data_IF_420776694535
#
_entry.id   IF_420776694535
#
_cell.length_a   1.000
_cell.length_b   1.000
_cell.length_c   1.000
_cell.angle_alpha   90.00
_cell.angle_beta   90.00
_cell.angle_gamma   90.00
#
_symmetry.space_group_name_H-M   'P 1'
#
loop_
_entity.id
_entity.type
_entity.pdbx_description
1 polymer ?
#
# COMPACT_ATOMS: atom_id res chain seq x y z
N UNK A 1 51.77 -42.03 40.10
CA UNK A 1 51.15 -41.21 39.75
C UNK A 1 51.08 -40.44 38.43
N UNK A 2 50.34 -40.59 37.66
CA UNK A 2 50.42 -40.16 35.92
C UNK A 2 49.40 -39.91 35.82
N UNK A 3 49.11 -38.80 35.66
CA UNK A 3 47.34 -38.25 35.37
C UNK A 3 47.86 -37.43 34.18
N UNK A 4 46.79 -38.81 32.86
CA UNK A 4 47.00 -38.05 31.91
C UNK A 4 45.91 -37.08 31.36
N UNK A 5 46.27 -36.00 31.26
CA UNK A 5 45.51 -34.79 30.84
C UNK A 5 45.24 -34.58 29.69
N UNK A 6 43.94 -35.80 29.05
CA UNK A 6 43.64 -35.07 27.90
C UNK A 6 42.97 -34.23 27.12
N UNK A 7 43.58 -32.92 25.94
CA UNK A 7 42.51 -32.02 25.84
C UNK A 7 41.47 -32.58 25.54
N UNK A 8 40.11 -31.79 26.42
CA UNK A 8 38.87 -31.88 26.21
C UNK A 8 38.17 -31.33 24.87
N UNK A 9 38.79 -31.97 23.84
CA UNK A 9 38.68 -31.59 22.39
C UNK A 9 36.82 -32.02 22.03
N UNK A 10 36.27 -32.66 22.67
CA UNK A 10 34.62 -33.19 22.84
C UNK A 10 33.74 -31.68 23.02
N UNK A 11 34.47 -31.15 24.33
CA UNK A 11 33.83 -29.96 25.03
C UNK A 11 34.25 -28.89 23.95
N UNK A 12 35.36 -28.71 23.44
CA UNK A 12 36.02 -27.63 22.07
C UNK A 12 34.92 -27.88 21.23
N UNK A 13 34.18 -28.97 20.43
CA UNK A 13 33.86 -29.06 19.49
C UNK A 13 32.37 -29.22 19.94
N UNK A 14 31.67 -29.42 20.87
CA UNK A 14 30.21 -29.03 21.55
C UNK A 14 29.83 -28.29 21.43
N UNK A 15 30.84 -26.90 21.78
CA UNK A 15 30.38 -25.67 22.09
C UNK A 15 30.83 -24.69 20.82
N UNK A 16 31.48 -25.13 20.01
CA UNK A 16 31.96 -24.76 18.51
C UNK A 16 30.50 -24.86 17.77
N UNK A 17 30.09 -26.52 17.80
CA UNK A 17 28.67 -26.88 17.06
C UNK A 17 27.60 -25.90 17.65
N UNK A 18 27.28 -26.20 19.12
CA UNK A 18 26.45 -24.80 19.36
C UNK A 18 26.42 -23.71 19.17
N UNK A 19 27.76 -22.80 19.17
CA UNK A 19 27.91 -21.51 18.80
C UNK A 19 27.31 -21.52 17.43
N UNK A 20 28.07 -22.39 16.04
CA UNK A 20 27.47 -22.14 14.58
C UNK A 20 26.12 -22.28 14.29
N UNK A 21 24.87 -23.23 15.30
CA UNK A 21 23.99 -23.57 15.21
C UNK A 21 22.80 -22.19 15.69
N UNK A 22 23.75 -21.41 16.71
CA UNK A 22 23.04 -20.25 17.17
C UNK A 22 23.47 -19.36 16.31
N UNK A 23 24.43 -19.40 15.99
CA UNK A 23 25.14 -18.24 15.14
C UNK A 23 24.17 -18.22 13.79
N UNK A 24 23.53 -19.22 13.41
CA UNK A 24 23.18 -19.32 12.14
C UNK A 24 21.25 -19.26 12.32
N UNK A 25 20.59 -19.25 13.37
CA UNK A 25 19.39 -19.18 13.77
C UNK A 25 19.02 -18.06 14.17
N UNK A 26 20.24 -16.74 14.61
CA UNK A 26 20.21 -15.76 14.28
C UNK A 26 20.54 -14.29 13.60
N UNK A 27 21.11 -15.27 12.31
CA UNK A 27 21.37 -14.89 10.89
C UNK A 27 19.65 -15.19 9.77
N UNK A 28 19.52 -16.51 10.19
CA UNK A 28 18.16 -16.59 9.70
C UNK A 28 16.58 -15.77 10.51
N UNK A 29 16.78 -15.58 11.65
CA UNK A 29 16.00 -14.67 12.08
C UNK A 29 16.18 -13.05 11.62
N UNK A 30 17.28 -13.07 11.87
CA UNK A 30 17.36 -11.25 10.98
C UNK A 30 16.90 -11.37 9.18
N UNK A 31 17.74 -12.20 8.75
CA UNK A 31 17.60 -12.57 7.04
C UNK A 31 16.68 -13.19 6.32
N UNK A 32 16.06 -14.30 7.27
CA UNK A 32 15.22 -15.11 6.67
C UNK A 32 14.01 -14.19 6.26
N UNK A 33 13.24 -15.48 5.09
CA UNK A 33 11.86 -14.80 5.00
C UNK A 33 10.77 -14.46 5.86
N UNK A 34 10.80 -15.32 7.08
CA UNK A 34 10.02 -14.69 8.31
C UNK A 34 10.64 -14.33 9.25
N UNK A 35 11.86 -13.11 9.25
CA UNK A 35 12.75 -12.68 9.84
C UNK A 35 12.50 -11.10 10.27
N UNK A 36 12.42 -10.70 11.21
CA UNK A 36 11.93 -9.24 11.57
C UNK A 36 11.57 -8.21 10.60
N UNK A 37 12.38 -7.96 9.70
CA UNK A 37 12.17 -7.03 8.39
C UNK A 37 11.15 -7.42 8.03
N UNK A 38 11.19 -8.66 7.29
CA UNK A 38 9.51 -8.99 6.52
C UNK A 38 8.06 -8.49 7.00
N UNK A 39 8.19 -8.19 8.16
CA UNK A 39 6.26 -7.55 8.81
C UNK A 39 6.84 -6.18 8.60
N UNK A 40 8.43 -5.70 8.80
CA UNK A 40 8.09 -3.88 8.64
C UNK A 40 7.87 -3.77 7.02
N UNK A 41 8.26 -4.32 5.94
CA UNK A 41 8.36 -4.44 4.43
C UNK A 41 6.75 -4.99 4.51
N UNK A 42 6.12 -5.50 4.94
CA UNK A 42 4.56 -5.72 5.04
C UNK A 42 3.70 -4.94 4.96
N UNK A 43 4.21 -4.47 6.34
CA UNK A 43 3.21 -3.42 7.03
C UNK A 43 3.36 -2.10 6.34
N UNK A 44 4.41 -1.76 5.26
CA UNK A 44 4.48 -0.70 4.84
C UNK A 44 4.05 -0.85 3.57
N UNK A 45 4.17 -1.90 2.80
CA UNK A 45 3.11 -2.47 1.59
C UNK A 45 1.74 -2.21 1.77
N UNK A 46 1.34 -2.72 2.74
CA UNK A 46 0.02 -2.58 3.32
C UNK A 46 -0.49 -1.33 3.71
N UNK A 47 0.28 0.08 4.26
CA UNK A 47 -0.02 1.14 4.08
C UNK A 47 -0.16 1.94 3.17
N UNK A 48 1.14 1.58 1.87
CA UNK A 48 0.89 2.18 0.40
C UNK A 48 -0.93 1.51 -0.51
N UNK A 49 -0.81 0.61 -0.08
CA UNK A 49 -2.15 -0.07 -0.75
C UNK A 49 -3.38 0.60 -0.35
N UNK A 50 -3.62 0.77 1.25
CA UNK A 50 -4.20 1.87 1.68
C UNK A 50 -4.64 3.03 1.66
N UNK A 51 -3.33 3.87 1.14
CA UNK A 51 -3.21 4.76 1.00
C UNK A 51 -4.05 4.97 -0.96
N UNK A 52 -3.65 4.33 -1.35
CA UNK A 52 -4.17 4.07 -3.03
C UNK A 52 -5.67 3.30 -3.19
N UNK A 53 -5.62 2.61 -2.19
CA UNK A 53 -7.27 2.64 -1.80
C UNK A 53 -8.14 3.65 -1.60
N UNK A 54 -7.64 4.31 -0.53
CA UNK A 54 -8.84 5.94 -0.50
C UNK A 54 -8.82 7.17 -1.54
N UNK A 55 -7.63 6.76 -2.43
CA UNK A 55 -7.32 7.93 -3.78
C UNK A 55 -8.72 7.16 -4.42
N UNK A 56 -8.88 6.02 -4.44
CA UNK A 56 -9.55 5.09 -6.04
C UNK A 56 -11.16 5.01 -5.45
N UNK A 57 -11.19 4.82 -3.96
CA UNK A 57 -12.46 5.28 -3.51
C UNK A 57 -12.85 6.72 -3.51
N UNK A 58 -12.63 7.86 -3.73
CA UNK A 58 -12.80 9.06 -3.53
C UNK A 58 -12.90 9.34 -5.10
N UNK A 59 -12.53 8.66 -6.11
CA UNK A 59 -12.01 8.82 -6.87
C UNK A 59 -14.29 7.96 -7.87
N UNK A 60 -14.00 7.51 -7.21
CA UNK A 60 -15.17 6.21 -7.38
C UNK A 60 -16.57 7.06 -7.08
N UNK A 61 -16.18 7.86 -5.80
CA UNK A 61 -17.31 8.39 -5.01
C UNK A 61 -17.67 10.10 -5.83
N UNK A 62 -16.68 10.79 -6.73
CA UNK A 62 -16.86 11.74 -7.32
C UNK A 62 -17.41 11.37 -9.37
N UNK A 63 -17.05 10.12 -9.35
CA UNK A 63 -17.84 9.52 -10.38
C UNK A 63 -19.14 9.41 -10.39
N UNK A 64 -19.16 8.64 -9.67
CA UNK A 64 -20.99 8.32 -8.93
C UNK A 64 -21.84 9.40 -8.82
N UNK A 65 -20.98 10.12 -8.07
CA UNK A 65 -21.77 11.92 -7.93
C UNK A 65 -21.73 12.50 -9.68
N UNK A 66 -21.12 12.48 -10.12
CA UNK A 66 -21.36 13.09 -11.65
C UNK A 66 -22.23 12.29 -12.41
N UNK A 67 -22.09 11.00 -12.49
CA UNK A 67 -23.48 9.94 -12.69
C UNK A 67 -24.38 10.03 -12.62
N UNK A 68 -24.85 9.94 -10.94
CA UNK A 68 -26.58 10.50 -10.28
C UNK A 68 -26.52 11.86 -10.97
N UNK A 69 -26.08 12.59 -10.87
CA UNK A 69 -26.34 14.54 -11.37
C UNK A 69 -26.68 14.20 -12.89
N UNK A 70 -26.54 13.33 -13.40
CA UNK A 70 -26.42 13.09 -14.90
C UNK A 70 -27.98 12.20 -15.08
N UNK A 71 -28.49 11.42 -13.92
CA UNK A 71 -29.25 10.09 -14.24
C UNK A 71 -30.67 10.88 -14.54
N UNK A 72 -31.47 10.70 -15.25
CA UNK A 72 -32.89 11.06 -15.96
C UNK A 72 -33.53 11.27 -14.09
N UNK A 73 -33.74 10.23 -13.30
CA UNK A 73 -34.41 10.50 -11.77
C UNK A 73 -34.29 11.77 -11.66
N UNK A 74 -32.70 12.66 -11.85
CA UNK A 74 -32.18 13.46 -10.83
C UNK A 74 -32.02 14.86 -11.95
N UNK A 75 -32.55 14.68 -13.16
CA UNK A 75 -32.07 15.76 -13.88
C UNK A 75 -32.25 17.02 -13.96
N UNK A 76 -31.00 17.40 -13.36
CA UNK A 76 -30.82 18.92 -12.85
C UNK A 76 -30.78 19.52 -14.44
N UNK A 77 -31.69 20.43 -14.97
CA UNK A 77 -31.63 21.05 -16.07
C UNK A 77 -30.72 22.39 -16.48
N UNK A 78 -30.56 22.86 -15.61
CA UNK A 78 -29.77 23.70 -15.18
C UNK A 78 -28.58 23.67 -15.26
N UNK A 79 -28.05 22.41 -14.97
CA UNK A 79 -26.75 21.59 -15.26
C UNK A 79 -26.11 21.11 -16.97
N UNK A 80 -27.49 20.70 -16.87
CA UNK A 80 -27.83 20.11 -18.95
C UNK A 80 -27.54 21.65 -19.77
N UNK A 81 -28.33 22.74 -19.11
CA UNK A 81 -28.28 23.88 -19.85
C UNK A 81 -26.69 24.54 -19.47
N UNK A 82 -25.88 24.48 -18.43
CA UNK A 82 -24.71 24.77 -18.54
C UNK A 82 -24.00 24.16 -19.52
N UNK A 83 -23.60 22.49 -19.73
CA UNK A 83 -23.10 21.91 -20.29
C UNK A 83 -23.19 22.17 -21.63
N UNK A 84 -24.94 22.42 -22.06
CA UNK A 84 -24.91 22.84 -23.18
C UNK A 84 -24.32 24.41 -23.88
N UNK A 85 -24.07 24.64 -23.01
CA UNK A 85 -23.88 26.55 -23.36
C UNK A 85 -21.96 26.06 -23.38
N UNK A 86 -21.38 25.59 -22.45
CA UNK A 86 -20.11 25.24 -22.28
C UNK A 86 -19.48 24.50 -23.44
N UNK A 87 -20.03 23.30 -24.27
CA UNK A 87 -19.97 22.73 -24.54
C UNK A 87 -19.93 22.74 -26.53
N UNK A 88 -21.65 23.19 -26.59
CA UNK A 88 -22.08 23.48 -27.89
C UNK A 88 -21.87 24.96 -28.19
N UNK A 89 -21.39 25.53 -27.17
CA UNK A 89 -21.94 27.33 -27.41
C UNK A 89 -23.18 27.88 -27.69
N UNK A 90 -23.90 27.01 -27.08
CA UNK A 90 -25.53 27.10 -27.39
C UNK A 90 -26.15 28.44 -26.80
N UNK A 91 -26.29 29.38 -27.46
CA UNK A 91 -26.91 30.41 -26.82
C UNK A 91 -28.09 30.96 -27.30
N UNK A 92 -29.18 31.68 -26.69
CA UNK A 92 -30.42 31.69 -26.74
C UNK A 92 -30.29 33.00 -27.81
N UNK A 93 -31.40 33.39 -28.61
CA UNK A 93 -31.29 34.62 -29.34
C UNK A 93 -31.21 35.84 -28.77
N UNK A 94 -31.57 35.95 -27.70
CA UNK A 94 -31.76 37.32 -26.86
C UNK A 94 -30.75 37.73 -25.73
N UNK A 95 -29.80 36.55 -25.58
CA UNK A 95 -28.56 37.09 -24.50
C UNK A 95 -27.48 37.39 -25.11
N UNK A 96 -26.87 38.84 -24.33
CA UNK A 96 -25.79 39.42 -24.61
C UNK A 96 -24.05 39.21 -23.39
N UNK A 97 -23.24 38.24 -24.08
CA UNK A 97 -22.28 38.37 -23.48
C UNK A 97 -21.42 39.54 -23.12
N UNK A 98 -21.55 40.14 -21.65
CA UNK A 98 -20.48 41.06 -20.94
C UNK A 98 -19.75 40.44 -21.15
N UNK A 99 -18.57 40.96 -21.09
CA UNK A 99 -17.14 40.50 -21.11
C UNK A 99 -16.21 41.29 -20.04
#
# INVERSE_FOLDING_TARGET
MTRSTHPDFGALIFFAAAFLVGAYFTFAAVQGDYGLFRRVEIAAEASALRADLGKLESEIARIENLTHRLSDDYLDLDLLDQQARSVLGLLRPDEIVIR
#
